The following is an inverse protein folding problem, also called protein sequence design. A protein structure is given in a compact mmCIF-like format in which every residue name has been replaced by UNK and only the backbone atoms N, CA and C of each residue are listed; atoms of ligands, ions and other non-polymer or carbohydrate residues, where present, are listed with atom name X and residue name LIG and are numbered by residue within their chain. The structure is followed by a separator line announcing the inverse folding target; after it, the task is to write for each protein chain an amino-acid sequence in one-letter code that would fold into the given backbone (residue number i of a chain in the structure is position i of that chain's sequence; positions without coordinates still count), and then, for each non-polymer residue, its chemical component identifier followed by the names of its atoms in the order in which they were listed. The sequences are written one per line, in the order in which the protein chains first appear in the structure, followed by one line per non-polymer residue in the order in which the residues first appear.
data_IF_313944781761
#
_entry.id   IF_313944781761
#
_cell.length_a   1.000
_cell.length_b   1.000
_cell.length_c   1.000
_cell.angle_alpha   90.00
_cell.angle_beta   90.00
_cell.angle_gamma   90.00
#
_symmetry.space_group_name_H-M   'P 1'
#
loop_
_entity.id
_entity.type
_entity.pdbx_description
1 polymer ?
#
# COMPACT_ATOMS: atom_id res chain seq x y z
N UNK A 1 -4.89 -3.93 19.89
CA UNK A 1 -3.42 -3.92 18.75
C UNK A 1 -4.15 -4.29 17.79
N UNK A 2 -3.93 -3.64 16.57
CA UNK A 2 -4.40 -4.06 15.25
C UNK A 2 -3.39 -4.10 14.32
N UNK A 3 -3.60 -5.20 13.27
CA UNK A 3 -2.83 -5.39 12.16
C UNK A 3 -3.25 -4.82 10.81
N UNK A 4 -1.86 -4.46 10.39
CA UNK A 4 -1.82 -3.54 9.65
C UNK A 4 -1.06 -3.88 8.55
N UNK A 5 -1.63 -4.02 7.08
CA UNK A 5 -1.12 -4.75 5.75
C UNK A 5 -0.73 -3.85 5.03
N UNK A 6 0.88 -3.70 5.04
CA UNK A 6 1.60 -2.36 4.00
C UNK A 6 1.57 -3.62 2.86
N UNK A 7 1.29 -3.03 1.75
CA UNK A 7 1.20 -3.68 0.16
C UNK A 7 2.50 -2.58 -0.20
N UNK A 8 3.29 -3.42 -0.92
CA UNK A 8 4.35 -2.95 -1.89
C UNK A 8 3.34 -3.07 -3.37
N UNK A 9 2.89 -2.03 -3.86
CA UNK A 9 2.78 -1.33 -4.97
C UNK A 9 3.09 -2.31 -6.60
N UNK A 10 4.52 -3.09 -6.00
CA UNK A 10 5.31 -3.12 -7.52
C UNK A 10 5.93 -4.75 -7.12
N UNK A 11 5.80 -5.38 -8.37
CA UNK A 11 6.82 -6.59 -8.67
C UNK A 11 8.52 -6.53 -8.84
N UNK A 12 8.76 -5.17 -8.99
CA UNK A 12 9.76 -5.08 -9.31
C UNK A 12 10.88 -4.94 -8.29
N UNK A 13 11.95 -6.08 -8.66
CA UNK A 13 12.96 -6.58 -7.65
C UNK A 13 13.43 -5.09 -6.93
N UNK A 14 14.02 -5.42 -5.48
CA UNK A 14 14.77 -4.16 -4.81
C UNK A 14 13.78 -2.75 -5.62
N UNK A 15 12.68 -2.87 -5.33
CA UNK A 15 12.17 -1.42 -6.06
C UNK A 15 12.25 -0.77 -4.60
N UNK A 16 12.53 1.00 -4.75
CA UNK A 16 12.05 1.68 -3.80
C UNK A 16 11.48 1.90 -3.46
N UNK A 17 9.86 1.51 -3.35
CA UNK A 17 8.91 0.89 -2.99
C UNK A 17 8.79 0.62 -1.51
N UNK A 18 9.89 -1.03 -1.84
CA UNK A 18 9.63 -1.62 -0.82
C UNK A 18 11.20 -1.05 0.72
N UNK A 19 11.96 -0.31 0.36
CA UNK A 19 13.05 0.43 0.87
C UNK A 19 11.94 1.35 1.61
N UNK A 20 10.73 2.11 1.27
CA UNK A 20 10.06 3.15 1.83
C UNK A 20 8.97 2.24 2.89
N UNK A 21 8.79 1.09 2.16
CA UNK A 21 7.78 0.01 3.09
C UNK A 21 8.37 -0.26 4.55
N UNK A 22 9.25 -0.74 4.41
CA UNK A 22 10.22 -1.06 5.58
C UNK A 22 10.26 0.24 6.44
N UNK A 23 10.64 1.34 6.25
CA UNK A 23 10.82 2.33 6.69
C UNK A 23 9.64 2.44 7.38
N UNK A 24 8.53 2.82 7.12
CA UNK A 24 7.51 2.77 6.98
C UNK A 24 7.57 1.77 8.38
N UNK A 25 6.80 0.25 8.15
CA UNK A 25 7.03 -0.83 9.08
C UNK A 25 7.66 -0.44 10.17
N UNK A 26 8.40 0.26 10.28
CA UNK A 26 9.38 0.68 11.35
C UNK A 26 8.44 2.01 12.33
N UNK A 27 8.24 2.53 11.92
CA UNK A 27 7.47 3.33 11.87
C UNK A 27 5.97 3.14 12.92
N UNK A 28 5.23 2.06 12.36
CA UNK A 28 4.30 1.55 12.58
C UNK A 28 4.32 0.85 14.00
N UNK A 29 5.60 -0.10 13.87
CA UNK A 29 5.92 -0.43 15.02
C UNK A 29 6.72 0.08 16.51
N UNK A 30 6.89 0.88 16.27
CA UNK A 30 7.61 1.87 17.05
C UNK A 30 6.19 2.39 17.94
N UNK A 31 5.16 2.94 17.59
CA UNK A 31 3.62 3.00 17.55
C UNK A 31 2.75 1.79 18.18
N UNK A 32 3.26 0.04 18.68
CA UNK A 32 2.60 -0.83 18.85
C UNK A 32 1.96 -0.84 17.88
N UNK A 33 1.64 -0.55 16.73
CA UNK A 33 1.22 -1.53 15.71
C UNK A 33 2.40 -2.99 15.03
N UNK A 34 0.74 -3.94 14.86
CA UNK A 34 1.61 -5.25 14.02
C UNK A 34 1.53 -5.13 12.91
N UNK A 35 3.16 -4.36 12.22
CA UNK A 35 2.76 -4.55 11.04
C UNK A 35 2.87 -5.37 10.10
N UNK A 36 3.16 -5.73 8.95
CA UNK A 36 3.54 -6.79 8.27
C UNK A 36 3.12 -6.24 6.53
N UNK A 37 4.29 -6.52 5.96
CA UNK A 37 4.64 -5.97 4.48
C UNK A 37 4.36 -7.33 3.12
N UNK A 38 3.52 -6.88 2.35
CA UNK A 38 3.05 -7.73 1.08
C UNK A 38 3.40 -7.39 0.22
N UNK A 39 4.34 -7.78 -0.56
CA UNK A 39 5.07 -7.45 -2.29
C UNK A 39 4.38 -7.74 -2.83
N UNK A 40 4.09 -6.94 -3.72
CA UNK A 40 3.36 -7.99 -5.28
C UNK A 40 4.18 -8.61 -6.44
N UNK A 41 5.81 -8.12 -5.66
CA UNK A 41 6.79 -9.11 -6.14
C UNK A 41 6.68 -10.57 -5.99
N UNK A 42 6.15 -11.37 -5.07
CA UNK A 42 5.56 -12.26 -4.35
C UNK A 42 3.99 -12.51 -4.45
N UNK A 43 3.77 -11.94 -5.44
CA UNK A 43 2.44 -12.16 -6.34
C UNK A 43 2.42 -13.03 -7.20
N UNK A 44 1.59 -14.41 -6.76
CA UNK A 44 1.50 -15.19 -8.32
C UNK A 44 1.20 -14.99 -9.32
N UNK A 45 1.57 -13.70 -9.86
CA UNK A 45 1.46 -13.75 -11.13
C UNK A 45 1.18 -14.57 -12.20
N UNK A 46 1.74 -15.83 -12.42
CA UNK A 46 1.99 -16.61 -13.30
C UNK A 46 0.62 -17.14 -12.90
N UNK A 47 0.29 -17.67 -11.75
CA UNK A 47 -1.18 -18.26 -11.36
C UNK A 47 -2.87 -18.07 -12.37
N UNK A 48 -2.01 -16.48 -12.47
CA UNK A 48 -3.49 -15.70 -13.00
C UNK A 48 -3.54 -14.92 -14.56
N UNK A 49 -2.77 -15.56 -15.45
CA UNK A 49 -2.24 -16.28 -16.53
C UNK A 49 -3.48 -16.36 -17.33
N UNK A 50 -4.31 -15.31 -18.46
CA UNK A 50 -4.89 -16.59 -18.85
C UNK A 50 -6.62 -15.96 -18.23
N UNK A 51 -6.91 -15.28 -17.12
CA UNK A 51 -7.93 -15.16 -16.73
C UNK A 51 -8.88 -16.00 -15.95
N UNK A 52 -8.41 -17.13 -15.22
CA UNK A 52 -9.13 -17.86 -14.48
C UNK A 52 -9.91 -17.49 -13.59
N UNK A 53 -11.00 -15.94 -13.88
CA UNK A 53 -11.54 -15.69 -12.48
C UNK A 53 -12.67 -16.23 -12.32
N UNK A 54 -12.93 -16.56 -10.84
CA UNK A 54 -14.04 -17.13 -10.35
C UNK A 54 -13.68 -18.24 -9.78
N UNK A 55 -12.45 -19.41 -10.43
CA UNK A 55 -11.97 -20.15 -9.96
C UNK A 55 -11.15 -19.96 -8.57
N UNK A 56 -11.22 -21.03 -7.75
CA UNK A 56 -10.45 -21.69 -6.95
C UNK A 56 -8.94 -21.17 -7.06
N UNK A 57 -7.35 -20.49 -6.89
CA UNK A 57 -6.42 -20.60 -6.99
C UNK A 57 -5.94 -20.57 -5.69
N UNK A 58 -4.93 -21.89 -5.35
CA UNK A 58 -4.66 -22.24 -4.10
C UNK A 58 -3.31 -21.33 -3.73
N UNK A 59 -2.49 -20.71 -4.85
CA UNK A 59 -1.68 -20.27 -4.94
C UNK A 59 -1.97 -18.29 -4.55
N UNK A 60 -3.33 -18.15 -4.90
CA UNK A 60 -3.62 -16.87 -4.79
C UNK A 60 -4.68 -16.56 -3.41
N UNK A 61 -5.20 -17.55 -3.09
CA UNK A 61 -5.38 -17.82 -1.45
C UNK A 61 -4.84 -18.05 -0.30
N UNK A 62 -3.45 -18.38 -0.83
CA UNK A 62 -2.04 -18.52 0.36
C UNK A 62 -1.38 -16.56 0.25
N UNK A 63 -1.92 -16.83 -0.85
CA UNK A 63 -1.31 -15.17 -0.87
C UNK A 63 -2.10 -13.89 -0.49
N UNK A 64 -3.47 -13.78 -0.64
CA UNK A 64 -4.07 -12.97 -0.36
C UNK A 64 -4.78 -13.09 1.50
N UNK A 65 -5.15 -14.18 1.96
CA UNK A 65 -5.47 -14.55 3.30
C UNK A 65 -4.49 -14.25 4.21
N UNK A 66 -3.21 -13.67 4.47
CA UNK A 66 -2.98 -13.13 5.31
C UNK A 66 -2.89 -11.09 5.78
N UNK A 67 -3.16 -11.05 4.27
CA UNK A 67 -3.19 -9.73 3.47
C UNK A 67 -5.10 -9.38 4.58
N UNK A 68 -6.03 -10.26 3.92
CA UNK A 68 -7.37 -10.19 4.23
C UNK A 68 -8.31 -10.26 5.84
N UNK A 69 -6.91 -10.74 5.91
CA UNK A 69 -6.71 -10.86 8.31
C UNK A 69 -6.09 -9.40 8.60
N UNK A 70 -5.58 -8.63 8.24
CA UNK A 70 -5.27 -7.85 8.60
C UNK A 70 -6.85 -6.23 8.65
N UNK A 71 -6.67 -5.57 9.54
CA UNK A 71 -7.92 -4.21 10.34
C UNK A 71 -7.58 -2.97 9.40
N UNK A 72 -6.31 -3.23 8.57
CA UNK A 72 -6.02 -1.72 7.99
C UNK A 72 -5.03 -2.04 6.63
N UNK A 73 -4.95 -1.42 5.67
CA UNK A 73 -4.11 -1.62 4.27
C UNK A 73 -3.85 -0.35 4.19
N UNK A 74 -2.30 -0.44 4.21
CA UNK A 74 -1.61 0.94 3.49
C UNK A 74 -0.57 0.35 2.44
N UNK A 75 -0.85 1.60 1.31
CA UNK A 75 -0.44 1.07 -0.38
C UNK A 75 0.91 2.04 0.00
N UNK A 76 2.23 1.30 -0.55
CA UNK A 76 3.48 1.94 -0.89
C UNK A 76 3.37 1.87 -2.74
N UNK A 77 3.23 2.88 -3.08
CA UNK A 77 2.79 3.05 -4.69
C UNK A 77 3.81 3.75 -5.28
N UNK A 78 4.59 2.84 -6.42
CA UNK A 78 4.93 3.88 -7.54
C UNK A 78 4.20 4.08 -8.91
N UNK A 79 4.81 5.28 -9.83
CA UNK A 79 4.18 5.53 -10.61
C UNK A 79 4.58 4.89 -11.68
N UNK A 80 3.69 3.85 -12.25
CA UNK A 80 4.41 3.90 -14.12
C UNK A 80 3.49 3.92 -15.09
N UNK A 81 3.72 4.81 -15.81
CA UNK A 81 3.22 5.80 -17.09
C UNK A 81 1.67 6.11 -16.75
N UNK A 82 2.11 6.80 -15.10
CA UNK A 82 0.91 8.07 -14.89
C UNK A 82 -0.25 6.95 -14.13
N UNK A 83 0.22 5.86 -14.22
CA UNK A 83 -1.17 5.22 -13.39
C UNK A 83 -0.26 4.16 -12.19
N UNK A 84 -0.87 3.49 -10.85
CA UNK A 84 -0.40 2.07 -10.54
C UNK A 84 0.14 1.35 -11.22
N UNK A 85 1.11 0.20 -10.65
CA UNK A 85 1.57 -0.31 -11.65
C UNK A 85 0.87 -2.00 -11.52
N UNK A 86 0.30 -2.41 -13.26
CA UNK A 86 -0.89 -3.37 -13.29
C UNK A 86 -0.73 -4.74 -13.14
N UNK A 87 0.37 -4.95 -12.10
CA UNK A 87 0.22 -6.19 -11.25
C UNK A 87 -0.87 -5.96 -9.42
N UNK A 88 -0.69 -4.97 -9.36
CA UNK A 88 -1.13 -4.20 -8.41
C UNK A 88 -2.70 -4.46 -8.59
N UNK A 89 -3.00 -3.63 -10.15
CA UNK A 89 -4.90 -4.17 -10.75
C UNK A 89 -4.91 -5.52 -10.62
N UNK A 90 -4.44 -5.97 -11.19
CA UNK A 90 -4.48 -7.76 -10.89
C UNK A 90 -4.30 -7.80 -9.78
N UNK A 91 -3.80 -7.80 -9.03
CA UNK A 91 -4.19 -8.47 -7.37
C UNK A 91 -5.41 -8.09 -7.26
N UNK A 92 -5.33 -6.68 -7.65
CA UNK A 92 -6.87 -6.27 -6.60
C UNK A 92 -8.29 -6.88 -7.14
N UNK A 93 -8.26 -7.28 -8.68
CA UNK A 93 -9.36 -8.42 -9.93
C UNK A 93 -9.60 -9.66 -8.78
N UNK A 94 -8.67 -10.10 -8.31
CA UNK A 94 -8.51 -11.34 -7.61
C UNK A 94 -8.88 -11.05 -6.10
N UNK A 95 -8.86 -9.60 -5.23
CA UNK A 95 -9.64 -9.94 -3.92
C UNK A 95 -11.26 -10.21 -4.02
N UNK A 96 -11.79 -10.79 -2.92
CA UNK A 96 -13.06 -11.24 -2.63
C UNK A 96 -13.61 -10.01 -2.88
N UNK A 97 -14.75 -9.76 -3.75
CA UNK A 97 -15.86 -8.77 -3.85
C UNK A 97 -17.50 -9.11 -3.17
N UNK A 98 -17.57 -7.87 -1.88
CA UNK A 98 -17.63 -6.83 -1.90
C UNK A 98 -16.06 -6.90 -0.57
N UNK A 99 -16.06 -7.96 0.09
CA UNK A 99 -15.72 -8.12 1.67
C UNK A 99 -14.56 -7.78 1.74
N UNK A 100 -13.22 -7.61 0.31
CA UNK A 100 -11.68 -7.82 1.11
C UNK A 100 -11.80 -6.05 1.37
N UNK A 101 -12.34 -4.63 0.69
CA UNK A 101 -12.22 -3.34 0.89
C UNK A 101 -13.61 -2.94 1.48
N UNK A 102 -14.67 -3.68 1.61
CA UNK A 102 -15.83 -2.64 2.44
C UNK A 102 -15.70 -2.56 3.54
N UNK A 103 -15.55 -1.39 4.20
CA UNK A 103 -15.68 -0.66 5.32
C UNK A 103 -13.95 -0.97 5.83
N UNK A 104 -12.83 -1.73 4.65
CA UNK A 104 -11.78 -1.31 5.05
C UNK A 104 -11.18 -0.31 5.20
N UNK A 105 -10.28 0.35 6.20
CA UNK A 105 -9.47 1.07 6.50
C UNK A 105 -7.87 1.50 5.51
N UNK A 106 -7.97 2.48 4.75
CA UNK A 106 -6.92 2.54 3.74
C UNK A 106 -6.58 3.69 3.59
N UNK A 107 -4.50 3.52 3.87
CA UNK A 107 -3.34 5.00 3.29
C UNK A 107 -3.06 4.63 2.57
N UNK A 108 -2.38 5.65 2.23
CA UNK A 108 -1.86 6.03 0.66
C UNK A 108 -0.34 6.32 0.59
N UNK A 109 0.72 5.95 0.47
CA UNK A 109 2.11 6.51 0.03
C UNK A 109 2.33 6.58 -1.29
N UNK A 110 2.67 7.67 -1.97
CA UNK A 110 3.02 7.71 -3.56
C UNK A 110 4.42 7.79 -3.62
N UNK A 111 5.48 7.30 -4.18
CA UNK A 111 6.64 7.67 -4.43
C UNK A 111 7.08 7.61 -5.69
N UNK A 112 8.08 8.59 -6.34
CA UNK A 112 8.77 8.31 -7.81
C UNK A 112 9.54 8.89 -8.05
N UNK A 113 10.40 8.78 -8.63
CA UNK A 113 11.62 9.45 -9.35
C UNK A 113 11.33 11.18 -9.87
N UNK A 114 10.55 11.14 -10.01
CA UNK A 114 9.88 12.68 -10.82
C UNK A 114 9.17 13.50 -9.52
N UNK A 115 8.89 14.56 -10.47
CA UNK A 115 8.17 15.78 -9.42
C UNK A 115 7.02 15.64 -8.39
N UNK A 116 6.14 14.83 -8.73
CA UNK A 116 5.04 14.48 -8.84
C UNK A 116 4.59 13.52 -7.21
N UNK A 117 5.58 12.66 -7.14
CA UNK A 117 5.47 11.98 -5.93
C UNK A 117 4.22 10.39 -6.16
N UNK A 118 3.64 10.15 -7.56
CA UNK A 118 3.22 8.99 -7.85
C UNK A 118 1.97 9.57 -7.34
N UNK A 119 1.27 10.95 -7.42
CA UNK A 119 0.13 11.43 -7.35
C UNK A 119 -1.25 10.75 -7.98
N UNK A 120 -1.01 10.47 -9.72
CA UNK A 120 -1.75 10.54 -10.38
C UNK A 120 -2.01 8.61 -9.84
N UNK A 121 -0.84 7.99 -9.52
CA UNK A 121 -1.28 6.39 -9.23
C UNK A 121 -1.90 6.34 -8.11
N UNK A 122 -1.60 7.50 -7.19
CA UNK A 122 -2.34 7.32 -5.82
C UNK A 122 -4.00 7.67 -5.90
N UNK A 123 -4.50 8.47 -6.64
CA UNK A 123 -5.50 9.16 -6.85
C UNK A 123 -6.21 7.89 -7.86
N UNK A 124 -5.88 7.40 -8.78
CA UNK A 124 -6.81 6.31 -9.24
C UNK A 124 -6.56 5.05 -8.84
N UNK A 125 -5.87 4.61 -7.89
CA UNK A 125 -6.11 3.73 -6.50
C UNK A 125 -6.96 3.76 -5.88
N UNK A 126 -6.94 4.92 -5.27
CA UNK A 126 -8.10 5.67 -4.19
C UNK A 126 -9.40 5.25 -4.91
N UNK A 127 -9.64 5.53 -6.42
CA UNK A 127 -11.01 5.93 -7.15
C UNK A 127 -11.01 4.78 -7.12
N UNK A 128 -10.16 3.07 -7.28
CA UNK A 128 -10.88 1.74 -7.33
C UNK A 128 -11.34 1.17 -6.05
N UNK A 129 -10.38 1.97 -4.81
CA UNK A 129 -11.09 1.53 -3.22
C UNK A 129 -12.19 1.87 -3.03
N UNK A 130 -12.40 3.37 -3.37
CA UNK A 130 -14.01 4.26 -3.12
C UNK A 130 -15.09 3.10 -3.93
N UNK A 131 -14.95 2.85 -5.44
CA UNK A 131 -15.49 1.86 -5.85
C UNK A 131 -15.90 0.55 -5.27
N UNK A 132 -15.11 0.46 -4.52
CA UNK A 132 -14.89 -1.21 -3.67
C UNK A 132 -15.65 -0.86 -1.88
N UNK A 133 -16.22 0.42 -1.78
CA UNK A 133 -16.59 0.90 -0.81
C UNK A 133 -15.66 1.29 0.69
N UNK A 134 -14.10 1.08 0.65
CA UNK A 134 -12.95 1.58 1.21
C UNK A 134 -13.37 2.60 2.13
N UNK A 135 -12.60 2.78 2.95
CA UNK A 135 -12.85 3.94 4.08
C UNK A 135 -11.34 4.58 3.94
N UNK A 136 -11.29 5.53 2.51
CA UNK A 136 -9.96 6.07 2.31
C UNK A 136 -9.63 7.00 3.62
N UNK A 137 -8.15 6.61 3.90
CA UNK A 137 -8.40 7.59 4.82
C UNK A 137 -7.53 9.18 4.29
N UNK A 138 -7.85 10.34 4.53
CA UNK A 138 -7.70 11.48 3.71
C UNK A 138 -6.15 12.15 3.38
N UNK A 139 -5.54 12.34 4.41
CA UNK A 139 -3.92 12.89 4.56
C UNK A 139 -3.36 11.38 3.79
N UNK A 140 -2.64 11.77 2.63
CA UNK A 140 -1.52 11.13 2.02
C UNK A 140 -0.42 12.10 1.64
N UNK A 141 0.70 11.10 1.70
CA UNK A 141 1.78 11.65 1.56
C UNK A 141 2.35 11.33 0.40
N UNK A 142 3.12 11.61 -0.78
CA UNK A 142 3.79 11.97 -1.27
C UNK A 142 5.35 12.63 -1.52
N UNK A 143 6.31 11.18 -2.08
CA UNK A 143 7.67 11.27 -1.85
C UNK A 143 8.24 11.73 -3.37
N UNK A 144 8.55 12.87 -3.72
CA UNK A 144 8.75 13.09 -5.26
C UNK A 144 10.47 13.18 -4.89
N UNK A 145 11.08 12.84 -5.70
CA UNK A 145 12.70 12.38 -6.13
C UNK A 145 13.11 11.47 -5.44
N UNK A 146 12.61 10.54 -4.94
CA UNK A 146 12.63 9.81 -3.85
C UNK A 146 14.54 9.12 -3.68
N UNK A 147 15.21 9.07 -4.61
CA UNK A 147 16.33 9.11 -4.62
C UNK A 147 17.48 9.75 -3.85
N UNK A 148 17.09 11.29 -3.82
CA UNK A 148 17.55 11.78 -3.29
C UNK A 148 17.06 12.95 -1.90
N UNK A 149 15.17 12.14 -1.70
CA UNK A 149 14.85 12.74 -0.66
C UNK A 149 14.60 11.50 0.21
N UNK A 150 15.65 10.13 0.54
CA UNK A 150 15.05 8.85 1.16
C UNK A 150 16.25 8.38 1.45
N UNK A 151 16.54 8.06 2.96
CA UNK A 151 17.66 7.47 2.92
C UNK A 151 17.03 5.93 3.92
N UNK A 152 17.71 4.79 3.93
CA UNK A 152 17.18 3.84 4.29
C UNK A 152 17.42 4.00 5.87
N UNK A 153 18.84 4.68 6.20
CA UNK A 153 19.07 4.74 7.57
C UNK A 153 18.37 5.89 8.02
N UNK A 154 18.08 7.35 7.66
CA UNK A 154 17.46 8.46 8.21
C UNK A 154 16.29 8.54 7.85
N UNK A 155 15.55 8.23 7.06
CA UNK A 155 14.41 8.17 6.25
C UNK A 155 13.78 9.09 5.17
N UNK A 156 13.26 10.10 5.35
CA UNK A 156 12.54 11.09 4.65
C UNK A 156 13.57 12.51 5.06
N UNK A 157 14.36 13.03 3.64
CA UNK A 157 15.66 14.18 4.08
C UNK A 157 15.11 15.26 3.58
N UNK A 158 13.53 15.37 3.30
CA UNK A 158 12.92 16.73 3.14
C UNK A 158 12.29 17.07 4.46
N UNK A 159 12.36 17.82 4.98
CA UNK A 159 11.17 17.77 6.49
C UNK A 159 10.04 18.00 6.73
N UNK A 160 9.52 18.87 4.99
CA UNK A 160 7.72 18.78 5.33
C UNK A 160 7.61 17.59 5.01
N UNK A 161 8.42 16.39 4.04
CA UNK A 161 7.88 15.29 3.93
C UNK A 161 7.73 14.02 5.01
N UNK A 162 8.56 14.59 6.02
CA UNK A 162 8.95 13.38 7.04
C UNK A 162 7.85 14.24 7.92
N UNK A 163 7.75 14.90 8.36
CA UNK A 163 6.26 15.60 9.06
C UNK A 163 4.99 15.32 8.50
N UNK A 164 5.07 15.39 7.41
CA UNK A 164 3.49 14.62 6.59
C UNK A 164 3.47 13.10 6.82
N UNK A 165 4.65 12.87 6.67
CA UNK A 165 4.61 10.80 7.04
C UNK A 165 4.03 10.74 8.09
N UNK A 166 4.96 11.13 9.47
CA UNK A 166 4.73 11.20 10.79
C UNK A 166 3.18 11.23 10.93
N UNK A 167 2.38 12.94 10.56
CA UNK A 167 1.12 13.06 10.76
C UNK A 167 0.20 11.88 10.14
N UNK A 168 0.34 11.47 8.92
CA UNK A 168 -0.33 10.56 8.32
C UNK A 168 -0.31 8.99 9.01
N UNK A 169 1.01 8.58 9.78
CA UNK A 169 1.17 7.91 10.72
C UNK A 169 0.41 7.86 12.04
N UNK A 170 0.40 8.90 12.62
CA UNK A 170 -0.33 8.91 13.33
C UNK A 170 -1.91 9.13 13.85
N UNK A 171 -2.42 9.86 12.34
CA UNK A 171 -3.60 9.99 12.60
C UNK A 171 -4.39 8.69 11.48
N UNK A 172 -3.79 8.41 10.92
CA UNK A 172 -4.28 6.53 10.12
C UNK A 172 -4.47 5.48 11.64
N UNK A 173 -3.55 5.72 12.72
CA UNK A 173 -3.76 4.92 13.69
C UNK A 173 -4.78 5.11 14.93
N UNK A 174 -4.51 6.25 14.71
CA UNK A 174 -6.58 6.88 15.52
C UNK A 174 -7.55 7.00 15.16
N UNK A 175 -7.51 7.03 13.34
CA UNK A 175 -8.12 6.69 12.35
C UNK A 175 -9.16 5.10 12.47
N UNK A 176 -7.89 4.19 12.41
CA UNK A 176 -8.65 2.87 12.40
C UNK A 176 -8.86 2.43 13.74
N UNK A 177 -8.37 3.09 15.12
CA UNK A 177 -8.81 2.62 16.28
C UNK A 177 -9.82 2.91 16.61
N UNK A 178 -10.67 3.88 15.74
CA UNK A 178 -12.16 4.63 15.96
C UNK A 178 -12.98 3.82 15.05
N UNK A 179 -12.80 2.89 14.30
CA UNK A 179 -13.38 1.76 13.47
C UNK A 179 -13.81 0.52 14.14
N UNK A 180 -12.46 0.30 15.49
CA UNK A 180 -12.82 -1.14 15.86
C UNK A 180 -14.03 -1.07 16.95
#
# INVERSE_FOLDING_TARGET
MFKLAIIVGTDRPNSKSQEMAEYVKEQYSKRGVDAHIFSMADFPLGSVVGGPYGKEIPEIEAFRAPILACDALLFVIPEYNGSFPGVLKVFIDYLPFPDAFKAMPIAYIGISAGAFGSLRAVEQLQMVANYRNALSYPERVFVSRFKSNFSPETGLTVPLQQELLLSQTNGFIDFVKRMQ
#
